data_IF_204626141532
#
_entry.id   IF_204626141532
#
_cell.length_a   1.000
_cell.length_b   1.000
_cell.length_c   1.000
_cell.angle_alpha   90.00
_cell.angle_beta   90.00
_cell.angle_gamma   90.00
#
_symmetry.space_group_name_H-M   'P 1'
#
loop_
_entity.id
_entity.type
_entity.pdbx_description
1 polymer ?
#
# COMPACT_ATOMS: atom_id res chain seq x y z
N UNK A 1 28.60 52.55 9.74
CA UNK A 1 28.34 51.39 10.03
C UNK A 1 27.27 51.03 10.00
N UNK A 2 27.23 49.90 9.21
CA UNK A 2 26.08 49.47 8.73
C UNK A 2 24.99 48.45 9.91
N UNK A 3 24.02 49.07 11.13
CA UNK A 3 23.54 48.55 11.72
C UNK A 3 21.92 47.95 11.87
N UNK A 4 21.54 48.05 10.16
CA UNK A 4 20.73 47.30 9.64
C UNK A 4 21.11 45.54 8.91
N UNK A 5 19.87 45.14 8.73
CA UNK A 5 19.90 43.77 7.98
C UNK A 5 18.23 43.40 7.84
N UNK A 6 18.35 42.44 7.34
CA UNK A 6 17.50 40.97 7.39
C UNK A 6 17.63 39.67 7.56
N UNK A 7 16.67 39.10 8.88
CA UNK A 7 16.89 38.06 9.00
C UNK A 7 15.76 37.17 8.91
N UNK A 8 15.99 35.97 8.20
CA UNK A 8 15.14 34.50 8.09
C UNK A 8 14.40 34.04 9.58
N UNK A 9 13.65 33.72 9.76
CA UNK A 9 13.26 32.96 10.68
C UNK A 9 11.71 31.72 9.98
N UNK A 10 12.11 30.47 10.55
CA UNK A 10 12.09 29.45 9.89
C UNK A 10 10.93 28.92 11.10
N UNK A 11 10.02 28.97 11.04
CA UNK A 11 9.40 27.84 12.11
C UNK A 11 8.60 26.26 10.96
N UNK A 12 8.54 25.11 11.44
CA UNK A 12 8.12 24.09 10.73
C UNK A 12 6.39 24.23 11.00
N UNK A 13 5.73 24.02 10.40
CA UNK A 13 4.20 24.00 10.39
C UNK A 13 3.46 21.83 10.47
N UNK A 14 4.42 21.72 9.76
CA UNK A 14 3.68 20.58 9.72
C UNK A 14 4.88 19.05 9.13
N UNK A 15 4.50 17.85 9.49
CA UNK A 15 5.45 17.01 8.63
C UNK A 15 4.63 15.54 8.47
N UNK A 16 4.39 15.54 6.99
CA UNK A 16 3.12 14.43 6.57
C UNK A 16 3.85 13.96 5.14
N UNK A 17 3.48 12.63 4.91
CA UNK A 17 4.12 12.01 4.32
C UNK A 17 2.92 12.13 2.66
N UNK A 18 3.50 11.94 1.85
CA UNK A 18 2.76 12.08 0.49
C UNK A 18 4.29 12.25 -0.96
N UNK A 19 3.37 12.11 -1.98
CA UNK A 19 4.12 11.94 -3.11
C UNK A 19 4.71 12.95 -3.86
N UNK A 20 6.08 12.92 -3.59
CA UNK A 20 6.91 13.83 -4.04
C UNK A 20 6.85 14.24 -5.82
N UNK A 21 6.20 15.84 -6.33
CA UNK A 21 6.76 16.03 -7.46
C UNK A 21 7.85 16.22 -7.96
N UNK A 22 8.91 16.21 -7.64
CA UNK A 22 9.87 16.08 -7.76
C UNK A 22 10.83 14.64 -8.29
N UNK A 23 10.64 13.72 -7.23
CA UNK A 23 11.26 12.39 -7.64
C UNK A 23 10.66 11.36 -7.63
N UNK A 24 8.99 11.79 -7.17
CA UNK A 24 8.08 10.44 -7.47
C UNK A 24 8.51 9.85 -6.58
N UNK A 25 8.19 10.07 -5.60
CA UNK A 25 8.36 9.11 -4.54
C UNK A 25 7.40 9.91 -3.00
N UNK A 26 6.24 8.56 -2.92
CA UNK A 26 6.26 8.74 -1.38
C UNK A 26 7.04 8.72 -0.18
N UNK A 27 6.90 9.84 0.64
CA UNK A 27 7.79 9.63 1.69
C UNK A 27 7.50 11.02 2.71
N UNK A 28 8.25 11.45 3.86
CA UNK A 28 7.87 12.49 4.55
C UNK A 28 8.28 14.30 4.20
N UNK A 29 7.51 14.85 3.73
CA UNK A 29 7.47 16.15 3.18
C UNK A 29 6.99 17.19 4.54
N UNK A 30 7.93 18.31 4.17
CA UNK A 30 7.75 18.88 5.31
C UNK A 30 7.28 20.60 4.84
N UNK A 31 6.26 21.32 5.62
CA UNK A 31 5.95 22.37 5.17
C UNK A 31 6.49 23.52 6.22
N UNK A 32 7.25 24.59 5.88
CA UNK A 32 7.95 25.36 7.08
C UNK A 32 7.21 27.16 6.30
N UNK A 33 7.14 27.98 7.20
CA UNK A 33 6.80 29.08 7.45
C UNK A 33 8.28 29.70 7.54
N UNK A 34 8.37 30.66 6.39
CA UNK A 34 9.76 31.80 6.43
C UNK A 34 9.62 32.91 6.45
N UNK A 35 9.66 33.78 7.51
CA UNK A 35 9.17 35.21 7.43
C UNK A 35 10.52 35.76 7.61
N UNK A 36 10.80 36.17 6.75
CA UNK A 36 12.03 37.65 6.58
C UNK A 36 11.69 38.49 7.28
N UNK A 37 12.38 38.98 7.78
CA UNK A 37 12.07 40.55 9.24
C UNK A 37 12.91 41.38 8.64
N UNK A 38 12.81 42.69 8.85
CA UNK A 38 13.73 43.59 8.44
C UNK A 38 13.90 43.54 10.01
N UNK A 39 16.24 44.21 10.69
CA UNK A 39 16.33 43.81 11.60
C UNK A 39 17.39 45.36 12.02
N UNK A 40 16.69 45.86 12.84
CA UNK A 40 18.05 47.43 13.17
C UNK A 40 18.29 46.72 14.38
N UNK A 41 19.65 47.31 14.77
CA UNK A 41 20.70 46.84 15.64
C UNK A 41 20.57 45.05 16.33
N UNK A 42 20.23 44.61 15.24
CA UNK A 42 19.78 42.89 15.93
C UNK A 42 18.67 42.91 16.18
N UNK A 43 17.45 43.65 16.38
CA UNK A 43 16.02 43.97 16.76
C UNK A 43 15.30 43.57 15.41
N UNK A 44 14.77 42.58 15.63
CA UNK A 44 13.64 41.84 14.39
C UNK A 44 12.46 43.25 14.68
N UNK A 45 12.08 44.10 13.67
CA UNK A 45 10.75 45.22 13.70
C UNK A 45 9.97 44.88 13.35
N UNK A 46 9.78 44.34 11.63
CA UNK A 46 8.37 44.32 11.04
C UNK A 46 8.99 42.79 10.26
N UNK A 47 7.50 42.38 9.71
CA UNK A 47 8.07 41.15 8.49
C UNK A 47 7.71 41.59 7.39
N UNK A 48 9.00 41.66 6.57
CA UNK A 48 8.71 42.28 4.97
C UNK A 48 8.57 41.19 4.24
N UNK A 49 8.54 40.16 4.28
CA UNK A 49 7.98 38.82 3.27
C UNK A 49 7.60 37.33 4.13
N UNK A 50 6.59 36.79 3.70
CA UNK A 50 6.54 35.38 4.34
C UNK A 50 6.14 34.77 3.03
N UNK A 51 6.97 33.61 3.39
CA UNK A 51 6.78 32.11 1.98
C UNK A 51 6.36 30.85 2.85
N UNK A 52 5.79 30.54 2.36
CA UNK A 52 5.34 28.79 2.52
C UNK A 52 6.02 28.08 1.50
N UNK A 53 6.90 27.10 2.41
CA UNK A 53 8.21 26.09 1.66
C UNK A 53 7.73 24.67 2.05
N UNK A 54 7.24 24.13 0.76
CA UNK A 54 6.90 22.33 1.13
C UNK A 54 8.64 21.72 0.80
N UNK A 55 9.34 21.04 1.62
CA UNK A 55 10.25 20.66 1.53
C UNK A 55 10.19 18.99 1.49
N UNK A 56 11.14 18.21 0.36
CA UNK A 56 11.02 16.47 0.63
C UNK A 56 11.89 16.25 1.49
N UNK A 57 11.57 15.70 2.25
CA UNK A 57 12.87 14.94 2.97
C UNK A 57 13.83 14.31 2.56
N UNK A 58 13.65 13.70 1.32
CA UNK A 58 14.28 12.34 0.24
C UNK A 58 14.87 12.59 -0.47
N UNK A 59 14.60 13.95 -0.98
CA UNK A 59 15.25 14.23 -2.05
C UNK A 59 16.05 16.03 -2.22
N UNK A 60 15.27 16.40 -0.85
CA UNK A 60 15.60 17.97 -0.82
C UNK A 60 14.80 18.87 -1.86
N UNK A 61 13.96 18.70 -2.60
CA UNK A 61 13.18 19.53 -3.37
C UNK A 61 12.53 20.35 -2.68
N UNK A 62 12.82 21.83 -2.89
CA UNK A 62 11.51 22.39 -2.06
C UNK A 62 10.47 23.23 -3.32
N UNK A 63 9.44 23.70 -2.82
CA UNK A 63 8.56 23.83 -3.97
C UNK A 63 7.72 25.34 -2.84
N UNK A 64 7.73 26.78 -3.32
CA UNK A 64 6.55 27.50 -3.00
C UNK A 64 5.24 27.04 -3.04
N UNK A 65 4.06 27.19 -1.59
CA UNK A 65 3.20 26.52 -1.46
C UNK A 65 2.21 27.75 -0.92
N UNK A 66 1.03 27.60 -1.34
CA UNK A 66 0.09 28.64 -1.07
C UNK A 66 -0.20 28.96 0.46
N UNK A 67 -0.89 29.56 1.41
CA UNK A 67 -1.16 29.72 2.48
C UNK A 67 -1.96 28.93 2.75
N UNK A 68 -3.03 29.10 1.84
CA UNK A 68 -3.89 27.91 2.36
C UNK A 68 -3.74 26.13 2.00
N UNK A 69 -3.14 26.11 1.19
CA UNK A 69 -2.41 24.47 1.46
C UNK A 69 -1.46 24.57 2.84
N UNK A 70 -0.39 25.51 3.29
CA UNK A 70 -0.05 25.50 4.57
C UNK A 70 -0.82 25.19 5.77
N UNK A 71 -1.99 26.11 5.72
CA UNK A 71 -3.09 26.42 7.15
C UNK A 71 -3.55 24.73 6.39
N UNK A 72 -4.12 24.42 5.78
CA UNK A 72 -4.86 23.01 5.71
C UNK A 72 -3.64 21.86 6.28
N UNK A 73 -2.16 21.70 5.96
CA UNK A 73 -1.89 20.90 6.37
C UNK A 73 -0.72 21.28 7.80
N UNK A 74 -0.93 22.47 8.48
CA UNK A 74 -0.50 22.63 9.75
C UNK A 74 -1.58 21.95 10.59
N UNK A 75 -0.96 21.64 11.70
CA UNK A 75 -0.99 20.80 12.59
C UNK A 75 -2.08 19.13 12.11
N UNK A 76 -1.61 18.89 10.76
CA UNK A 76 -1.72 17.33 10.74
C UNK A 76 -1.24 16.53 11.68
N UNK A 77 -1.12 15.16 11.98
CA UNK A 77 -0.57 14.21 13.07
C UNK A 77 0.42 14.10 12.27
N UNK A 78 1.60 14.13 12.42
CA UNK A 78 3.03 13.54 11.88
C UNK A 78 2.92 11.77 11.98
N UNK A 79 1.56 11.62 11.65
CA UNK A 79 1.23 9.73 11.71
C UNK A 79 2.02 9.43 10.31
N UNK A 80 2.59 8.56 10.75
CA UNK A 80 3.39 7.66 8.94
C UNK A 80 2.46 7.02 9.05
N UNK A 81 2.37 6.90 7.51
CA UNK A 81 1.33 6.04 6.56
C UNK A 81 1.78 4.99 7.55
N UNK A 82 0.30 4.12 8.16
CA UNK A 82 0.91 2.71 8.59
C UNK A 82 1.79 1.92 7.48
N UNK A 83 2.89 1.95 7.80
CA UNK A 83 3.95 0.60 7.12
C UNK A 83 3.78 -0.48 7.17
N UNK A 84 2.17 -0.92 7.53
CA UNK A 84 1.56 -2.51 7.56
C UNK A 84 0.79 -2.31 7.68
N UNK A 85 0.13 -1.74 6.90
CA UNK A 85 -1.47 -2.21 5.94
C UNK A 85 -1.15 -2.15 4.64
N UNK A 86 0.12 -2.89 3.85
CA UNK A 86 -0.20 -2.79 2.69
C UNK A 86 -1.56 -4.04 2.24
N UNK A 87 -2.22 -3.45 1.48
CA UNK A 87 -3.40 -4.17 1.35
C UNK A 87 -3.77 -5.90 1.50
N UNK A 88 -4.62 -6.31 1.93
CA UNK A 88 -5.05 -7.47 2.18
C UNK A 88 -5.11 -8.21 0.36
N UNK A 89 -4.58 -9.22 -0.12
CA UNK A 89 -4.87 -9.61 -1.38
C UNK A 89 -6.47 -10.04 -1.54
N UNK A 90 -6.36 -10.21 -2.55
CA UNK A 90 -8.34 -10.36 -3.58
C UNK A 90 -8.08 -12.34 -2.84
N UNK A 91 -9.65 -12.11 -2.50
CA UNK A 91 -10.15 -13.32 -2.39
C UNK A 91 -10.24 -14.41 -3.82
N UNK A 92 -9.70 -15.56 -4.21
CA UNK A 92 -10.39 -15.95 -5.32
C UNK A 92 -11.28 -17.09 -5.21
N UNK A 93 -12.35 -17.39 -6.20
CA UNK A 93 -13.41 -18.66 -6.13
C UNK A 93 -12.90 -19.52 -7.18
N UNK A 94 -12.55 -20.78 -6.40
CA UNK A 94 -12.20 -21.91 -7.42
C UNK A 94 -13.40 -22.86 -7.24
N UNK A 95 -13.54 -23.40 -8.86
CA UNK A 95 -14.67 -24.57 -8.45
C UNK A 95 -14.19 -26.05 -8.96
N UNK A 96 -14.37 -26.87 -8.01
CA UNK A 96 -13.64 -27.93 -8.20
C UNK A 96 -14.65 -29.27 -8.36
N UNK A 97 -14.54 -29.95 -9.46
CA UNK A 97 -15.33 -31.31 -9.78
C UNK A 97 -15.17 -32.33 -8.64
N UNK A 98 -16.23 -32.40 -8.18
CA UNK A 98 -16.45 -33.86 -7.08
C UNK A 98 -17.34 -34.91 -7.09
N UNK A 99 -16.88 -35.90 -7.29
CA UNK A 99 -17.81 -37.36 -7.38
C UNK A 99 -18.86 -37.52 -6.11
N UNK A 100 -20.25 -37.51 -6.71
CA UNK A 100 -21.48 -37.98 -5.83
C UNK A 100 -20.93 -38.65 -4.39
N UNK A 101 -20.36 -39.87 -4.69
CA UNK A 101 -19.87 -41.12 -3.73
C UNK A 101 -18.57 -40.03 -2.80
N UNK A 102 -17.73 -38.77 -3.18
CA UNK A 102 -17.23 -37.98 -1.95
C UNK A 102 -17.63 -37.23 -1.30
N UNK A 103 -19.27 -36.73 -1.77
CA UNK A 103 -19.92 -35.39 -1.06
C UNK A 103 -20.67 -36.59 -0.20
N UNK A 104 -21.21 -38.07 -0.10
CA UNK A 104 -21.45 -39.06 0.85
C UNK A 104 -20.49 -39.70 1.75
N UNK A 105 -19.48 -39.68 1.71
CA UNK A 105 -18.26 -40.10 2.65
C UNK A 105 -17.56 -39.11 3.26
N UNK A 106 -17.56 -37.79 1.95
CA UNK A 106 -16.94 -37.01 3.19
C UNK A 106 -15.20 -37.42 2.62
N UNK A 107 -13.94 -36.51 2.92
CA UNK A 107 -12.60 -36.62 2.60
C UNK A 107 -11.51 -35.69 2.21
N UNK A 108 -10.17 -35.62 2.08
CA UNK A 108 -9.26 -34.61 2.19
C UNK A 108 -9.04 -34.82 0.39
N UNK A 109 -9.12 -33.65 0.16
CA UNK A 109 -8.54 -33.55 -1.24
C UNK A 109 -7.65 -32.36 -1.24
N UNK A 110 -6.67 -32.66 -2.35
CA UNK A 110 -5.84 -31.39 -2.41
C UNK A 110 -5.85 -31.03 -4.01
N UNK A 111 -5.95 -29.99 -4.55
CA UNK A 111 -6.15 -29.20 -6.20
C UNK A 111 -5.06 -28.14 -6.24
N UNK A 112 -5.17 -27.89 -7.44
CA UNK A 112 -4.03 -27.08 -7.83
C UNK A 112 -4.84 -25.75 -7.70
N UNK A 113 -4.06 -24.02 -7.25
CA UNK A 113 -4.23 -23.12 -7.50
C UNK A 113 -3.59 -22.80 -7.81
N UNK A 114 -4.01 -21.64 -8.74
CA UNK A 114 -2.74 -20.70 -9.12
C UNK A 114 -3.54 -19.57 -8.64
N UNK A 115 -2.49 -18.82 -7.89
CA UNK A 115 -2.26 -17.61 -6.63
C UNK A 115 -0.83 -16.82 -7.39
N UNK A 116 -1.20 -15.66 -6.86
CA UNK A 116 -0.18 -14.45 -6.85
C UNK A 116 0.59 -14.73 -5.39
N UNK A 117 2.25 -15.06 -5.59
CA UNK A 117 2.74 -15.30 -4.53
C UNK A 117 3.92 -13.99 -4.06
N UNK A 118 4.20 -13.97 -3.35
CA UNK A 118 5.16 -13.04 -2.99
C UNK A 118 6.26 -12.94 -3.84
N UNK A 119 7.02 -11.90 -4.66
CA UNK A 119 7.96 -11.64 -5.35
C UNK A 119 9.12 -11.98 -4.66
N UNK A 120 9.93 -12.83 -4.51
CA UNK A 120 11.50 -12.93 -4.31
C UNK A 120 12.40 -12.20 -4.52
N UNK A 121 12.31 -11.78 -5.58
CA UNK A 121 13.90 -10.57 -6.23
C UNK A 121 13.26 -9.26 -5.41
N UNK A 122 12.06 -8.70 -5.40
CA UNK A 122 11.89 -7.79 -4.68
C UNK A 122 10.66 -7.79 -3.27
N UNK A 123 11.22 -8.80 -3.11
CA UNK A 123 10.38 -9.49 -1.38
C UNK A 123 8.41 -8.67 -0.96
N UNK A 124 8.21 -8.71 -2.43
CA UNK A 124 6.85 -8.00 -2.05
C UNK A 124 6.74 -6.70 -2.68
N UNK A 125 7.88 -5.66 -2.91
CA UNK A 125 7.70 -4.22 -2.23
C UNK A 125 7.50 -3.58 -3.86
N UNK A 126 7.44 -4.45 -5.26
CA UNK A 126 7.70 -4.39 -6.38
C UNK A 126 8.06 -3.64 -7.48
N UNK A 127 9.25 -2.98 -6.61
CA UNK A 127 10.39 -2.15 -6.85
C UNK A 127 11.37 -1.18 -6.10
N UNK A 128 12.25 -0.17 -6.24
CA UNK A 128 13.05 -0.07 -5.56
C UNK A 128 13.39 1.73 -6.18
N UNK A 129 12.65 1.96 -5.42
CA UNK A 129 12.17 3.60 -5.49
C UNK A 129 11.50 3.92 -7.27
N UNK A 130 12.03 4.53 -8.40
CA UNK A 130 11.37 4.68 -9.71
C UNK A 130 11.66 3.46 -10.43
N UNK A 131 12.73 2.32 -9.81
CA UNK A 131 12.44 1.62 -10.59
C UNK A 131 11.84 0.01 -10.43
N UNK A 132 10.68 -0.23 -11.31
CA UNK A 132 9.94 -1.23 -11.22
C UNK A 132 10.90 -2.88 -10.58
N UNK A 133 10.41 -3.84 -10.32
CA UNK A 133 11.26 -4.55 -10.19
C UNK A 133 10.60 -5.44 -11.94
N UNK A 134 11.67 -6.23 -12.27
CA UNK A 134 11.82 -6.30 -13.77
C UNK A 134 10.79 -8.04 -13.72
N UNK A 135 11.16 -8.62 -12.63
CA UNK A 135 10.33 -10.00 -12.51
C UNK A 135 8.53 -9.58 -12.67
N UNK A 136 8.23 -8.86 -11.62
CA UNK A 136 7.10 -8.85 -11.29
C UNK A 136 6.80 -7.19 -12.34
N UNK A 137 6.87 -6.15 -12.63
CA UNK A 137 6.33 -5.69 -13.18
C UNK A 137 6.30 -4.82 -13.18
N UNK A 138 6.42 -4.11 -11.44
CA UNK A 138 6.31 -3.16 -10.41
C UNK A 138 4.54 -3.84 -9.30
N UNK A 139 4.55 -4.91 -9.62
CA UNK A 139 3.29 -5.66 -8.92
C UNK A 139 3.60 -6.45 -7.60
N UNK A 140 4.80 -6.63 -7.37
CA UNK A 140 5.33 -7.35 -5.86
C UNK A 140 4.74 -8.67 -5.67
N UNK A 141 4.16 -9.43 -6.76
CA UNK A 141 3.55 -10.73 -6.54
C UNK A 141 3.99 -11.06 -8.32
N UNK A 142 4.15 -12.57 -8.80
CA UNK A 142 3.98 -13.52 -9.07
C UNK A 142 2.98 -14.60 -9.13
N UNK A 143 2.51 -14.70 -10.35
CA UNK A 143 1.26 -15.78 -10.65
C UNK A 143 2.47 -17.14 -10.46
N UNK A 144 1.81 -18.14 -9.15
CA UNK A 144 2.22 -19.17 -8.97
C UNK A 144 1.18 -20.20 -8.91
N UNK A 145 1.37 -21.76 -9.33
CA UNK A 145 0.03 -22.71 -9.04
C UNK A 145 0.97 -23.63 -7.88
N UNK A 146 -0.10 -23.66 -6.81
CA UNK A 146 0.43 -24.66 -5.47
C UNK A 146 -0.79 -25.24 -5.34
N UNK A 147 -0.29 -26.39 -4.96
CA UNK A 147 -1.42 -27.22 -4.37
C UNK A 147 -1.96 -26.98 -3.04
N UNK A 148 -3.44 -27.27 -2.73
CA UNK A 148 -4.05 -26.59 -1.40
C UNK A 148 -5.00 -27.74 -0.89
N UNK A 149 -4.78 -27.91 0.34
CA UNK A 149 -5.82 -29.36 0.93
C UNK A 149 -6.89 -28.72 1.39
N UNK A 150 -8.23 -28.90 1.25
CA UNK A 150 -9.17 -28.94 1.60
C UNK A 150 -9.65 -29.97 1.93
N UNK A 151 -10.85 -30.51 3.02
CA UNK A 151 -11.53 -31.39 4.00
C UNK A 151 -12.71 -31.29 3.35
N UNK A 152 -13.62 -31.97 2.30
CA UNK A 152 -15.03 -32.33 2.26
C UNK A 152 -15.62 -32.78 3.25
N UNK A 153 -16.99 -32.29 3.86
CA UNK A 153 -17.22 -32.47 4.87
C UNK A 153 -18.58 -33.77 3.87
N UNK A 154 -18.50 -35.07 4.68
CA UNK A 154 -19.48 -35.69 4.30
C UNK A 154 -20.88 -35.07 4.38
N UNK A 155 -21.42 -35.49 3.60
CA UNK A 155 -22.96 -34.78 2.93
C UNK A 155 -23.18 -33.15 2.93
N UNK A 156 -22.03 -33.34 2.35
CA UNK A 156 -21.92 -31.76 1.39
C UNK A 156 -22.56 -31.73 0.08
N UNK A 157 -23.02 -30.85 -0.58
CA UNK A 157 -23.98 -30.36 -1.28
C UNK A 157 -23.36 -29.94 -2.34
N UNK A 158 -23.39 -30.08 -3.92
CA UNK A 158 -22.79 -28.95 -4.72
C UNK A 158 -23.33 -27.11 -4.87
N UNK A 159 -22.37 -26.50 -4.66
CA UNK A 159 -22.92 -24.61 -4.95
C UNK A 159 -22.38 -24.76 -3.42
N UNK A 160 -21.88 -25.46 -2.64
CA UNK A 160 -21.57 -25.33 -1.04
C UNK A 160 -20.07 -24.95 -1.31
N UNK A 161 -19.64 -23.89 -0.30
CA UNK A 161 -18.47 -22.97 -0.34
C UNK A 161 -17.74 -22.85 0.71
N UNK A 162 -16.24 -24.35 0.61
CA UNK A 162 -15.83 -23.67 1.77
C UNK A 162 -14.68 -22.99 1.85
N UNK A 163 -14.05 -22.47 2.83
CA UNK A 163 -13.20 -20.92 2.75
C UNK A 163 -11.92 -21.36 3.17
N UNK A 164 -10.90 -21.43 2.81
CA UNK A 164 -9.65 -21.77 3.03
C UNK A 164 -8.57 -20.46 3.52
N UNK A 165 -8.39 -20.17 4.18
CA UNK A 165 -7.90 -18.68 4.83
C UNK A 165 -6.54 -18.48 4.97
N UNK A 166 -6.58 -17.50 4.14
CA UNK A 166 -4.99 -16.95 3.61
C UNK A 166 -4.22 -18.01 2.22
N UNK A 167 -5.20 -18.54 1.83
CA UNK A 167 -4.84 -19.00 0.94
C UNK A 167 -4.90 -18.18 -0.63
N UNK A 168 -5.48 -17.12 -0.46
CA UNK A 168 -6.06 -16.11 -1.47
C UNK A 168 -4.29 -15.61 -2.27
N UNK A 169 -5.27 -14.75 -2.83
CA UNK A 169 -3.56 -13.61 -3.80
C UNK A 169 -3.09 -13.34 -2.44
N UNK A 170 -1.51 -13.18 -3.00
CA UNK A 170 -0.72 -11.90 -1.84
C UNK A 170 -1.18 -10.82 -1.98
N UNK A 171 -1.34 -10.12 -0.56
CA UNK A 171 -1.51 -8.29 -1.32
C UNK A 171 -0.51 -7.63 -1.90
N UNK A 172 -0.58 -6.28 -2.19
CA UNK A 172 0.58 -5.84 -3.13
C UNK A 172 1.32 -5.50 -1.91
N UNK A 173 2.88 -4.95 -1.68
CA UNK A 173 3.61 -4.15 -0.92
C UNK A 173 3.55 -5.03 0.32
N UNK A 174 3.17 -6.59 0.25
CA UNK A 174 4.03 -7.36 1.11
C UNK A 174 2.72 -7.77 2.11
N UNK A 175 1.51 -7.30 1.78
CA UNK A 175 -0.09 -7.37 2.28
C UNK A 175 -0.17 -8.66 2.63
N UNK A 176 -1.05 -9.23 3.44
CA UNK A 176 -1.78 -10.38 4.22
C UNK A 176 -1.72 -10.94 3.03
N UNK A 177 -2.04 -12.50 2.71
CA UNK A 177 -2.85 -13.02 1.65
C UNK A 177 -4.66 -12.75 1.66
N UNK A 178 -5.04 -13.11 0.46
CA UNK A 178 -6.31 -13.06 0.43
C UNK A 178 -7.48 -14.67 1.00
N UNK A 179 -8.36 -15.03 1.00
CA UNK A 179 -8.92 -16.23 1.15
C UNK A 179 -8.95 -17.05 -0.28
N UNK A 180 -9.45 -18.47 -0.09
CA UNK A 180 -9.81 -19.17 -1.59
C UNK A 180 -11.10 -19.72 -0.80
N UNK A 181 -12.33 -19.35 -1.71
CA UNK A 181 -13.59 -19.98 -2.12
C UNK A 181 -13.58 -20.94 -2.62
N UNK A 182 -13.39 -22.18 -2.01
CA UNK A 182 -13.58 -23.48 -2.75
C UNK A 182 -15.51 -24.02 -3.01
N UNK A 183 -15.75 -24.01 -4.68
CA UNK A 183 -17.41 -24.28 -4.60
C UNK A 183 -17.37 -25.70 -5.52
N UNK A 184 -18.16 -26.53 -4.94
CA UNK A 184 -18.44 -27.42 -5.33
C UNK A 184 -19.00 -27.77 -6.51
N UNK A 185 -18.29 -28.40 -7.36
CA UNK A 185 -19.23 -28.71 -8.98
C UNK A 185 -19.61 -29.91 -9.45
N UNK A 186 -20.17 -30.42 -9.92
CA UNK A 186 -20.31 -31.79 -10.53
C UNK A 186 -19.71 -31.55 -11.44
N UNK A 187 -18.96 -33.19 -12.33
CA UNK A 187 -17.82 -33.60 -12.81
C UNK A 187 -18.62 -33.12 -14.13
N UNK A 188 -17.98 -31.81 -15.39
CA UNK A 188 -18.46 -31.98 -16.29
C UNK A 188 -18.73 -33.26 -17.23
N UNK A 189 -20.04 -33.59 -17.49
CA UNK A 189 -20.82 -34.71 -17.95
C UNK A 189 -21.94 -35.13 -16.97
N UNK A 190 -21.80 -34.81 -15.45
CA UNK A 190 -22.82 -35.22 -15.08
C UNK A 190 -24.12 -34.19 -14.95
N UNK A 191 -25.87 -34.98 -14.93
CA UNK A 191 -26.52 -34.05 -15.42
C UNK A 191 -27.14 -33.76 -14.35
N UNK A 192 -27.34 -31.83 -14.52
CA UNK A 192 -28.04 -31.04 -13.49
C UNK A 192 -29.39 -31.52 -13.28
N UNK A 193 -29.63 -31.57 -12.03
CA UNK A 193 -31.06 -32.43 -11.81
C UNK A 193 -31.45 -31.76 -10.17
#
# INVERSE_FOLDING_TARGET
>A
MLIWGWRTFVTRLAVFFAVCGHCRHEGAQTVDERRTKFTLFFIPLFTTSTKYVQQCTLCAARTLVSKEFADSVAGRPNTAPPHNTAPRGRDALVQIAVHPDELRTGGHRQFPVETGVRCERCAGWGGSGSTPCSTCAGQGRVRATRTVGAGIPAGAQYGARLRLANEGEVGPNGGPPGDIYVELVPPSGAPSR
#
